data_IF_404522280694
#
_entry.id   IF_404522280694
#
_cell.length_a   1.000
_cell.length_b   1.000
_cell.length_c   1.000
_cell.angle_alpha   90.00
_cell.angle_beta   90.00
_cell.angle_gamma   90.00
#
_symmetry.space_group_name_H-M   'P 1'
#
loop_
_entity.id
_entity.type
_entity.pdbx_description
1 polymer ?
#
# COMPACT_ATOMS: atom_id res chain seq x y z
N UNK A 1 -5.68 -17.85 21.53
CA UNK A 1 -4.96 -16.65 21.66
C UNK A 1 -4.46 -16.58 20.14
N UNK A 2 -4.59 -17.41 19.14
CA UNK A 2 -3.85 -16.80 17.59
C UNK A 2 -4.66 -16.18 17.35
N UNK A 3 -6.06 -16.55 17.23
CA UNK A 3 -7.05 -16.00 16.18
C UNK A 3 -7.22 -14.24 16.90
N UNK A 4 -6.66 -13.80 18.21
CA UNK A 4 -7.06 -12.29 18.19
C UNK A 4 -6.15 -11.74 18.14
N UNK A 5 -4.85 -12.77 17.85
CA UNK A 5 -3.00 -11.85 17.14
C UNK A 5 -3.52 -11.54 16.16
N UNK A 6 -3.97 -12.35 14.99
CA UNK A 6 -3.86 -12.26 13.58
C UNK A 6 -4.71 -11.63 13.29
N UNK A 7 -5.92 -10.94 14.10
CA UNK A 7 -6.66 -9.85 13.75
C UNK A 7 -5.95 -8.75 14.25
N UNK A 8 -5.20 -8.66 15.77
CA UNK A 8 -4.51 -7.60 15.89
C UNK A 8 -3.27 -6.92 14.79
N UNK A 9 -2.39 -8.39 14.43
CA UNK A 9 -1.11 -8.13 13.23
C UNK A 9 -2.13 -7.63 12.28
N UNK A 10 -3.58 -7.89 11.89
CA UNK A 10 -3.87 -7.47 10.20
C UNK A 10 -4.37 -5.68 10.67
N UNK A 11 -4.63 -5.10 12.01
CA UNK A 11 -5.35 -4.15 12.29
C UNK A 11 -4.34 -3.23 12.57
N UNK A 12 -2.82 -3.55 12.94
CA UNK A 12 -1.76 -2.76 12.83
C UNK A 12 -1.47 -2.29 11.44
N UNK A 13 -1.08 -3.44 10.57
CA UNK A 13 -0.88 -3.35 8.56
C UNK A 13 -1.71 -2.40 8.34
N UNK A 14 -3.11 -2.27 9.01
CA UNK A 14 -4.19 -1.17 7.84
C UNK A 14 -3.25 0.26 8.46
N UNK A 15 -3.63 0.27 9.72
CA UNK A 15 -3.12 1.34 10.53
C UNK A 15 -1.69 2.22 9.72
N UNK A 16 -0.29 1.34 9.65
CA UNK A 16 0.91 1.78 9.05
C UNK A 16 -0.08 2.01 7.28
N UNK A 17 -0.48 1.08 6.68
CA UNK A 17 -1.23 1.95 5.38
C UNK A 17 -2.10 2.84 5.17
N UNK A 18 -2.57 3.77 6.11
CA UNK A 18 -3.17 4.51 6.35
C UNK A 18 -2.25 5.90 6.75
N UNK A 19 -1.11 5.53 7.22
CA UNK A 19 -0.03 6.58 7.66
C UNK A 19 0.91 6.34 5.97
N UNK A 20 0.90 5.91 5.69
CA UNK A 20 1.78 5.63 4.24
C UNK A 20 0.85 6.48 2.88
N UNK A 21 -0.26 6.27 3.30
CA UNK A 21 -1.46 6.87 2.03
C UNK A 21 -1.50 8.21 2.24
N UNK A 22 -1.53 8.56 3.54
CA UNK A 22 -1.22 9.77 3.85
C UNK A 22 0.14 10.76 3.37
N UNK A 23 1.22 10.43 3.95
CA UNK A 23 2.02 10.28 2.94
C UNK A 23 2.30 10.45 1.37
N UNK A 24 1.75 9.81 1.31
CA UNK A 24 1.33 9.73 -0.49
C UNK A 24 1.08 10.94 -1.01
N UNK A 25 -0.40 11.02 -0.60
CA UNK A 25 -0.74 12.74 -1.27
C UNK A 25 0.40 13.50 -0.34
N UNK A 26 0.52 13.79 0.54
CA UNK A 26 1.33 14.98 0.98
C UNK A 26 2.69 15.26 -0.13
N UNK A 27 3.02 14.06 -0.32
CA UNK A 27 4.34 13.89 -1.15
C UNK A 27 3.94 14.41 -2.55
N UNK A 28 2.53 13.81 -3.12
CA UNK A 28 2.17 14.66 -4.57
C UNK A 28 1.47 16.04 -4.53
N UNK A 29 0.92 16.51 -3.59
CA UNK A 29 0.72 17.67 -3.67
C UNK A 29 2.22 19.06 -3.32
N UNK A 30 2.69 18.21 -2.64
CA UNK A 30 4.38 18.56 -2.30
C UNK A 30 5.08 19.29 -3.89
N UNK A 31 5.29 18.02 -4.53
CA UNK A 31 5.80 17.74 -5.64
C UNK A 31 5.14 18.55 -6.84
N UNK A 32 3.94 18.43 -6.90
CA UNK A 32 3.44 19.55 -7.85
C UNK A 32 3.69 20.98 -8.26
N UNK A 33 3.91 21.40 -6.44
CA UNK A 33 3.77 22.77 -6.23
C UNK A 33 5.26 23.57 -6.02
N UNK A 34 6.22 22.70 -5.76
CA UNK A 34 7.55 23.07 -5.30
C UNK A 34 8.08 23.26 -6.88
N UNK A 35 8.21 24.45 -6.82
CA UNK A 35 9.48 24.67 -8.41
C UNK A 35 10.97 24.51 -7.87
N UNK A 36 11.61 24.05 -8.88
CA UNK A 36 12.93 23.87 -8.67
C UNK A 36 13.70 22.93 -9.22
N UNK A 37 14.67 23.82 -10.23
CA UNK A 37 15.41 23.33 -11.37
C UNK A 37 14.73 23.64 -12.58
N UNK A 38 15.37 23.10 -13.76
CA UNK A 38 15.12 23.11 -15.45
C UNK A 38 14.41 21.45 -15.29
N UNK A 39 13.24 21.19 -16.85
CA UNK A 39 13.25 20.30 -16.66
C UNK A 39 14.02 19.57 -17.92
N UNK A 40 14.03 18.42 -17.36
CA UNK A 40 15.01 17.30 -17.97
C UNK A 40 15.02 17.29 -19.50
N UNK A 41 14.31 17.69 -20.05
CA UNK A 41 14.07 17.40 -21.58
C UNK A 41 14.43 18.68 -22.24
N UNK A 42 14.72 19.85 -21.65
CA UNK A 42 15.19 21.20 -22.26
C UNK A 42 16.49 21.55 -21.95
N UNK A 43 17.63 22.23 -22.68
CA UNK A 43 19.00 22.05 -22.20
C UNK A 43 18.60 24.13 -22.28
N UNK A 44 18.31 24.77 -20.58
CA UNK A 44 18.17 25.68 -20.63
C UNK A 44 16.33 25.98 -20.61
N UNK A 45 15.63 24.77 -20.17
CA UNK A 45 14.02 25.13 -20.50
C UNK A 45 13.73 26.04 -18.98
N UNK A 46 12.35 26.51 -18.88
CA UNK A 46 11.52 26.99 -17.78
C UNK A 46 12.15 26.31 -16.87
N UNK A 47 11.64 27.00 -15.47
CA UNK A 47 11.31 26.23 -14.32
C UNK A 47 10.28 25.67 -13.92
N UNK A 48 10.65 24.48 -13.87
CA UNK A 48 9.83 23.32 -13.76
C UNK A 48 9.41 23.20 -11.86
N UNK A 49 8.48 22.30 -11.58
CA UNK A 49 8.09 21.94 -10.22
C UNK A 49 8.99 20.42 -10.59
N UNK A 50 8.96 20.00 -8.99
CA UNK A 50 9.61 18.89 -8.77
C UNK A 50 9.64 17.68 -9.22
N UNK A 51 7.93 17.18 -9.63
CA UNK A 51 7.43 16.56 -9.96
C UNK A 51 7.82 16.45 -11.87
N UNK A 52 8.25 16.76 -12.29
CA UNK A 52 8.68 17.01 -13.84
C UNK A 52 10.13 16.19 -13.53
N UNK A 53 11.20 16.11 -12.77
CA UNK A 53 12.21 15.20 -12.69
C UNK A 53 12.07 13.60 -12.17
N UNK A 54 12.58 13.23 -13.77
CA UNK A 54 12.45 11.69 -13.26
C UNK A 54 12.64 11.04 -12.89
N UNK A 55 13.68 11.22 -11.56
CA UNK A 55 13.57 10.43 -10.24
C UNK A 55 12.54 10.85 -9.44
N UNK A 56 12.26 11.97 -9.27
CA UNK A 56 11.35 12.27 -7.67
C UNK A 56 9.81 11.93 -8.75
N UNK A 57 9.56 11.78 -10.08
CA UNK A 57 8.43 10.69 -10.83
C UNK A 57 8.23 9.19 -10.47
N UNK A 58 9.79 9.08 -10.45
CA UNK A 58 10.02 7.26 -10.37
C UNK A 58 9.33 7.13 -8.43
N UNK A 59 9.83 8.15 -7.47
CA UNK A 59 9.80 7.98 -6.00
C UNK A 59 8.26 8.15 -5.82
N UNK A 60 7.10 8.89 -6.81
CA UNK A 60 6.29 9.20 -6.44
C UNK A 60 5.65 7.70 -6.50
N UNK A 61 5.81 7.34 -7.85
CA UNK A 61 5.10 6.31 -8.68
C UNK A 61 5.60 5.14 -7.75
N UNK A 62 6.48 5.40 -7.16
CA UNK A 62 6.91 4.10 -6.41
C UNK A 62 6.06 4.01 -4.77
N UNK A 63 6.22 4.93 -4.11
CA UNK A 63 4.81 5.24 -2.83
C UNK A 63 3.74 4.76 -3.39
N UNK A 64 2.81 5.60 -4.78
CA UNK A 64 1.90 5.34 -5.00
C UNK A 64 1.23 3.70 -5.46
N UNK A 65 2.04 3.02 -6.12
CA UNK A 65 2.28 1.84 -6.13
C UNK A 65 2.69 0.99 -5.02
N UNK A 66 3.29 0.76 -4.19
CA UNK A 66 3.42 0.53 -2.97
C UNK A 66 2.05 0.62 -1.60
N UNK A 67 1.54 1.90 -1.92
CA UNK A 67 0.39 2.20 -1.20
C UNK A 67 -1.17 1.60 -1.81
N UNK A 68 -1.05 1.38 -3.08
CA UNK A 68 -2.30 0.77 -3.83
C UNK A 68 -2.22 -1.25 -3.12
N UNK A 69 -0.88 -1.49 -3.73
CA UNK A 69 -0.65 -3.17 -3.46
C UNK A 69 -0.85 -3.47 -2.26
N UNK A 70 -0.53 -2.38 -1.12
CA UNK A 70 -0.62 -3.09 0.09
C UNK A 70 -2.04 -3.00 0.92
N UNK A 71 -2.96 -1.81 0.00
CA UNK A 71 -4.30 -1.64 0.66
C UNK A 71 -4.66 -2.77 0.19
N UNK A 72 -4.63 -3.50 -1.29
CA UNK A 72 -5.04 -4.85 -2.36
C UNK A 72 -5.08 -5.60 -1.27
N UNK A 73 -4.01 -6.05 -1.06
CA UNK A 73 -3.67 -7.17 0.18
C UNK A 73 -4.69 -7.24 1.70
N UNK A 74 -4.06 -5.87 2.18
CA UNK A 74 -4.93 -5.81 2.76
C UNK A 74 -6.27 -6.11 3.18
N UNK A 75 -7.34 -5.92 2.16
CA UNK A 75 -8.41 -6.52 2.21
C UNK A 75 -8.41 -7.45 1.26
N UNK A 76 -7.89 -8.23 0.29
CA UNK A 76 -7.71 -9.94 0.28
C UNK A 76 -7.50 -10.57 1.55
N UNK A 77 -6.38 -10.35 2.40
CA UNK A 77 -6.29 -10.95 3.91
C UNK A 77 -7.89 -11.20 4.33
N UNK A 78 -8.11 -9.69 4.57
CA UNK A 78 -9.50 -9.48 5.21
C UNK A 78 -10.71 -10.42 4.46
N UNK A 79 -11.30 -10.37 3.51
CA UNK A 79 -11.55 -11.60 2.51
C UNK A 79 -11.41 -12.89 3.49
N UNK A 80 -10.20 -13.41 3.05
CA UNK A 80 -9.58 -14.72 3.18
C UNK A 80 -10.23 -15.19 4.79
N UNK A 81 -9.77 -13.94 5.67
CA UNK A 81 -10.36 -14.13 7.10
C UNK A 81 -11.53 -14.72 7.23
N UNK A 82 -12.65 -13.76 6.45
CA UNK A 82 -14.36 -13.96 6.76
C UNK A 82 -14.59 -15.55 5.97
N UNK A 83 -13.77 -15.29 5.07
CA UNK A 83 -14.61 -16.81 4.11
C UNK A 83 -13.90 -18.09 4.89
N UNK A 84 -12.55 -17.76 5.81
CA UNK A 84 -12.07 -19.01 6.86
C UNK A 84 -13.29 -19.18 8.06
N UNK A 85 -14.17 -18.17 8.79
CA UNK A 85 -14.90 -18.16 9.50
C UNK A 85 -16.23 -18.75 9.27
N UNK A 86 -16.65 -18.25 8.16
CA UNK A 86 -17.97 -18.16 7.66
C UNK A 86 -18.66 -18.61 6.64
N UNK A 87 -17.12 -19.11 5.55
CA UNK A 87 -17.74 -20.11 4.53
C UNK A 87 -18.66 -21.49 4.66
N UNK A 88 -19.88 -21.97 3.89
CA UNK A 88 -20.48 -23.21 4.30
C UNK A 88 -19.44 -24.45 4.20
N UNK A 89 -18.65 -24.51 3.38
CA UNK A 89 -17.97 -25.69 3.00
C UNK A 89 -16.61 -25.89 3.37
N UNK A 90 -16.46 -26.63 4.03
CA UNK A 90 -15.01 -27.08 5.05
C UNK A 90 -13.84 -27.22 4.50
N UNK A 91 -13.57 -27.32 2.88
CA UNK A 91 -12.60 -27.07 2.00
C UNK A 91 -12.37 -25.34 1.47
N UNK A 92 -13.08 -24.89 1.36
CA UNK A 92 -13.16 -23.07 1.05
C UNK A 92 -12.55 -22.66 2.62
N UNK A 93 -13.16 -23.06 3.70
CA UNK A 93 -12.89 -22.56 4.84
C UNK A 93 -10.69 -23.11 5.00
N UNK A 94 -10.76 -24.20 5.08
CA UNK A 94 -9.46 -24.53 5.24
C UNK A 94 -8.53 -24.15 3.86
N UNK A 95 -8.95 -24.03 3.16
CA UNK A 95 -8.14 -23.48 1.59
C UNK A 95 -8.16 -21.35 2.39
N UNK A 96 -9.15 -21.05 2.34
CA UNK A 96 -8.81 -19.57 2.96
C UNK A 96 -7.97 -19.36 4.18
N UNK A 97 -7.95 -20.31 5.34
CA UNK A 97 -7.30 -19.67 6.54
C UNK A 97 -5.65 -20.25 5.72
N UNK A 98 -5.44 -21.55 5.42
CA UNK A 98 -4.04 -21.35 4.53
C UNK A 98 -3.67 -20.24 4.01
N UNK A 99 -4.66 -19.21 2.96
CA UNK A 99 -3.97 -18.09 2.12
C UNK A 99 -3.71 -16.84 3.53
N UNK A 100 -4.49 -16.68 4.77
CA UNK A 100 -4.47 -15.85 5.75
C UNK A 100 -3.22 -16.02 6.33
N UNK A 101 -3.31 -18.02 6.54
CA UNK A 101 -1.70 -18.07 7.19
C UNK A 101 -0.50 -17.24 7.08
N UNK A 102 -0.18 -17.38 5.54
CA UNK A 102 1.19 -16.86 4.51
C UNK A 102 0.92 -14.90 4.49
N UNK A 103 0.17 -14.56 4.91
CA UNK A 103 -0.48 -13.41 4.42
C UNK A 103 -0.09 -12.25 5.88
N UNK A 104 -0.51 -13.30 7.08
CA UNK A 104 -0.41 -13.05 8.60
C UNK A 104 0.70 -13.81 9.05
N UNK A 105 2.02 -14.44 9.06
CA UNK A 105 2.63 -15.31 9.52
C UNK A 105 3.18 -15.28 10.95
N UNK A 106 3.03 -16.82 11.03
CA UNK A 106 3.27 -17.27 12.92
C UNK A 106 4.27 -17.64 12.79
N UNK A 107 5.33 -17.10 13.86
CA UNK A 107 6.64 -18.04 14.05
C UNK A 107 5.56 -19.03 15.18
#
# INVERSE_FOLDING_TARGET
MFTMMNEARHKVGIQGIGVAERACQHAFAYALERRQGRAPKTRGGAECSISDHLDVRRMLLSMRARTDTLRALALYCAAELDAARHAESSDVRQAAQARADILIPYH
#
